data_IF_357286112736
#
_entry.id   IF_357286112736
#
_cell.length_a   1.000
_cell.length_b   1.000
_cell.length_c   1.000
_cell.angle_alpha   90.00
_cell.angle_beta   90.00
_cell.angle_gamma   90.00
#
_symmetry.space_group_name_H-M   'P 1'
#
loop_
_entity.id
_entity.type
_entity.pdbx_description
1 polymer ?
#
# COMPACT_ATOMS: atom_id res chain seq x y z
N UNK A 1 14.54 -2.93 -9.83
CA UNK A 1 13.27 -3.45 -9.75
C UNK A 1 12.75 -3.23 -10.71
N UNK A 2 11.51 -3.98 -11.50
CA UNK A 2 11.03 -3.81 -12.71
C UNK A 2 9.99 -3.34 -13.02
N UNK A 3 9.55 -3.11 -11.75
CA UNK A 3 8.23 -2.37 -11.80
C UNK A 3 7.73 -0.67 -11.67
N UNK A 4 9.19 0.37 -11.89
CA UNK A 4 9.98 1.31 -11.86
C UNK A 4 9.27 1.80 -13.28
N UNK A 5 9.31 0.81 -14.40
CA UNK A 5 9.14 1.18 -15.38
C UNK A 5 7.82 1.19 -16.23
N UNK A 6 6.93 0.61 -15.56
CA UNK A 6 5.53 1.31 -15.85
C UNK A 6 5.45 2.09 -15.30
N UNK A 7 5.05 3.81 -15.73
CA UNK A 7 4.86 4.90 -15.47
C UNK A 7 3.59 5.15 -15.14
N UNK A 8 2.91 4.57 -13.98
CA UNK A 8 1.66 4.38 -13.14
C UNK A 8 2.00 5.67 -12.24
N UNK A 9 1.38 6.45 -12.48
CA UNK A 9 1.74 8.16 -11.93
C UNK A 9 1.76 7.70 -10.46
N UNK A 10 2.03 6.68 -9.27
CA UNK A 10 2.44 7.63 -8.03
C UNK A 10 3.66 8.26 -8.16
N UNK A 11 3.96 9.40 -7.65
CA UNK A 11 5.19 10.19 -7.32
C UNK A 11 5.92 9.20 -6.78
N UNK A 12 7.06 8.73 -7.21
CA UNK A 12 8.30 8.03 -6.67
C UNK A 12 8.52 8.48 -5.35
N UNK A 13 7.80 9.30 -4.49
CA UNK A 13 7.71 9.74 -2.88
C UNK A 13 6.71 8.88 -2.32
N UNK A 14 5.79 8.70 -2.86
CA UNK A 14 4.63 8.35 -2.00
C UNK A 14 4.44 6.62 -1.67
N UNK A 15 5.36 5.95 -2.70
CA UNK A 15 5.47 4.51 -2.41
C UNK A 15 6.36 4.90 -1.25
N UNK A 16 6.36 4.13 0.19
CA UNK A 16 7.34 4.20 0.83
C UNK A 16 8.42 3.16 0.44
N UNK A 17 10.07 3.01 -0.03
CA UNK A 17 10.46 1.88 0.07
C UNK A 17 10.07 1.27 1.54
N UNK A 18 9.91 0.22 0.99
CA UNK A 18 9.95 -1.11 2.12
C UNK A 18 10.94 -1.75 2.43
N UNK A 19 11.21 -1.74 4.05
CA UNK A 19 12.69 -1.61 4.54
C UNK A 19 13.55 -3.33 3.57
N UNK A 20 14.61 -3.54 3.89
CA UNK A 20 14.77 -4.72 3.26
C UNK A 20 14.76 -5.65 4.15
N UNK A 21 14.59 -6.84 4.14
CA UNK A 21 13.98 -7.85 5.22
C UNK A 21 15.25 -8.08 5.79
N UNK A 22 16.33 -7.55 5.76
CA UNK A 22 17.75 -7.57 6.63
C UNK A 22 17.23 -6.99 8.11
N UNK A 23 16.45 -5.90 7.50
CA UNK A 23 16.33 -4.83 8.65
C UNK A 23 15.11 -5.26 9.86
N UNK A 24 14.41 -6.08 9.30
CA UNK A 24 13.55 -6.88 10.37
C UNK A 24 14.15 -7.22 11.67
N UNK A 25 15.25 -8.02 11.82
CA UNK A 25 16.23 -8.45 12.70
C UNK A 25 16.90 -7.03 13.76
N UNK A 26 16.46 -5.91 13.26
CA UNK A 26 16.43 -4.24 14.07
C UNK A 26 15.98 -4.23 15.38
N UNK A 27 16.32 -4.36 16.38
CA UNK A 27 15.03 -4.44 17.77
C UNK A 27 15.20 -3.10 18.43
N UNK A 28 16.29 -2.08 18.12
CA UNK A 28 16.14 -0.70 18.59
C UNK A 28 17.08 0.35 17.91
N UNK A 29 16.15 1.55 17.46
CA UNK A 29 16.85 2.51 17.03
C UNK A 29 17.92 2.62 17.10
N UNK A 30 19.02 2.36 17.98
CA UNK A 30 20.33 2.79 18.35
C UNK A 30 21.19 1.31 17.84
N UNK A 31 20.75 0.27 17.83
CA UNK A 31 21.17 -1.04 16.95
C UNK A 31 21.39 -0.66 15.53
N UNK A 32 20.34 0.18 15.12
CA UNK A 32 20.00 0.60 13.57
C UNK A 32 20.67 1.18 12.77
N UNK A 33 21.76 2.02 14.01
CA UNK A 33 22.73 3.10 13.86
C UNK A 33 23.99 2.05 13.12
N UNK A 34 24.05 1.06 13.11
CA UNK A 34 24.88 0.10 12.52
C UNK A 34 24.82 0.17 10.87
N UNK A 35 25.73 0.74 9.90
CA UNK A 35 25.46 1.33 8.86
C UNK A 35 25.25 0.35 7.41
N UNK A 36 24.69 -0.86 7.55
CA UNK A 36 24.27 -2.15 7.14
C UNK A 36 22.79 -2.15 7.24
N UNK A 37 22.21 -2.11 8.00
CA UNK A 37 20.82 -2.84 8.92
C UNK A 37 19.34 -1.72 8.42
N UNK A 38 19.70 -0.43 8.05
CA UNK A 38 18.75 0.93 7.87
C UNK A 38 18.52 1.24 6.11
N UNK A 39 19.04 0.26 5.42
CA UNK A 39 19.31 0.70 4.15
C UNK A 39 17.56 0.06 3.40
N UNK A 40 16.85 0.77 2.32
CA UNK A 40 16.10 -0.11 1.40
C UNK A 40 17.03 -0.80 0.71
N UNK A 41 16.60 -1.28 -0.45
CA UNK A 41 17.02 -1.98 -1.57
C UNK A 41 17.69 -1.18 -2.67
N UNK A 42 17.71 -0.06 -2.36
CA UNK A 42 18.79 0.65 -3.22
C UNK A 42 19.94 1.63 -2.20
N UNK A 43 20.08 1.08 -0.97
CA UNK A 43 20.92 1.86 -0.65
C UNK A 43 20.84 2.72 0.07
N UNK A 44 19.54 3.55 0.45
CA UNK A 44 19.03 4.63 1.20
C UNK A 44 18.42 4.49 2.49
N UNK A 45 19.00 5.17 3.31
CA UNK A 45 18.30 5.16 4.64
C UNK A 45 16.73 5.12 4.86
N UNK A 46 16.23 3.98 6.12
CA UNK A 46 14.90 4.47 5.82
C UNK A 46 14.62 5.77 7.21
N UNK A 47 13.73 5.80 7.10
CA UNK A 47 12.74 7.30 7.48
C UNK A 47 12.46 6.46 8.29
N UNK A 48 12.50 7.68 9.86
CA UNK A 48 11.85 7.22 11.23
C UNK A 48 10.67 6.63 11.14
N UNK A 49 9.69 7.13 10.43
CA UNK A 49 8.41 6.35 10.18
C UNK A 49 8.38 4.61 9.52
N UNK A 50 9.23 4.42 8.28
CA UNK A 50 9.49 3.17 8.06
C UNK A 50 10.30 2.67 9.13
N UNK A 51 11.04 3.07 10.19
CA UNK A 51 11.14 2.59 11.37
C UNK A 51 10.37 2.11 12.14
N UNK A 52 9.27 3.01 12.19
CA UNK A 52 8.62 2.69 13.61
C UNK A 52 7.00 1.30 13.01
N UNK A 53 7.56 1.15 11.57
CA UNK A 53 6.41 0.00 10.73
C UNK A 53 6.97 -1.34 11.07
N UNK A 54 8.34 -1.41 11.43
CA UNK A 54 9.18 -2.86 11.58
C UNK A 54 8.75 -3.89 12.84
N UNK A 55 7.97 -3.09 13.96
CA UNK A 55 7.15 -4.06 14.61
C UNK A 55 6.05 -4.80 14.23
N UNK A 56 5.62 -4.28 12.80
CA UNK A 56 4.33 -4.58 12.72
C UNK A 56 4.37 -5.41 10.93
N UNK A 57 5.35 -5.10 10.82
CA UNK A 57 5.91 -5.85 9.42
C UNK A 57 6.58 -7.07 9.69
N UNK A 58 7.31 -7.26 10.87
CA UNK A 58 7.42 -8.30 11.87
C UNK A 58 6.31 -9.26 11.78
N UNK A 59 5.39 -8.77 12.45
CA UNK A 59 3.96 -9.71 12.67
C UNK A 59 3.55 -10.77 11.81
N UNK A 60 3.49 -9.62 10.73
CA UNK A 60 2.99 -10.14 9.26
C UNK A 60 3.95 -11.11 8.32
N UNK A 61 5.46 -10.44 8.36
CA UNK A 61 6.20 -11.39 7.92
C UNK A 61 6.26 -12.91 9.44
N UNK A 62 6.05 -13.39 10.23
CA UNK A 62 6.20 -14.39 10.71
C UNK A 62 4.52 -14.85 10.61
N UNK A 63 3.36 -14.29 10.46
CA UNK A 63 2.48 -15.00 10.52
C UNK A 63 2.50 -15.76 8.70
N UNK A 64 2.77 -14.85 7.77
CA UNK A 64 2.62 -14.79 6.62
C UNK A 64 3.57 -16.44 6.52
N UNK A 65 4.96 -16.40 7.27
CA UNK A 65 6.12 -17.66 6.85
C UNK A 65 5.21 -19.03 7.52
N UNK A 66 4.35 -18.34 8.93
CA UNK A 66 4.04 -19.90 9.73
C UNK A 66 2.59 -20.54 8.72
N UNK A 67 1.76 -19.55 8.35
CA UNK A 67 0.21 -20.48 7.79
C UNK A 67 0.32 -19.87 6.46
N UNK A 68 -0.23 -21.15 5.66
CA UNK A 68 -0.13 -21.24 4.37
C UNK A 68 -1.25 -20.81 4.25
N UNK A 69 -2.25 -20.45 4.87
CA UNK A 69 -3.66 -20.44 4.70
C UNK A 69 -4.20 -18.26 4.91
N UNK A 70 -3.01 -18.07 5.70
CA UNK A 70 -2.76 -16.34 5.79
C UNK A 70 -2.08 -16.12 4.56
N UNK A 71 -0.78 -17.28 3.92
CA UNK A 71 -0.36 -16.74 2.60
C UNK A 71 -1.28 -16.80 1.30
N UNK A 72 -2.59 -17.42 1.27
CA UNK A 72 -3.07 -17.69 0.22
C UNK A 72 -4.50 -16.31 0.51
N UNK A 73 -4.56 -15.91 1.65
CA UNK A 73 -5.88 -14.83 1.77
C UNK A 73 -5.15 -13.20 1.82
N UNK A 74 -4.27 -13.44 2.28
CA UNK A 74 -3.80 -12.10 2.59
C UNK A 74 -3.17 -11.75 1.41
N UNK A 75 -3.46 -9.93 0.50
CA UNK A 75 -2.99 -9.47 -0.28
C UNK A 75 -2.39 -7.81 0.03
N UNK A 76 -1.32 -7.37 -0.29
CA UNK A 76 -0.61 -6.10 -0.19
C UNK A 76 -1.57 -5.62 -1.04
N UNK A 77 -2.31 -3.81 -1.00
CA UNK A 77 -2.42 -3.41 -1.91
C UNK A 77 -2.08 -1.75 -1.44
N UNK A 78 -1.99 -1.21 -2.71
CA UNK A 78 -1.71 0.41 -1.86
C UNK A 78 -2.87 1.64 -2.46
N UNK A 79 -3.03 2.18 -2.01
CA UNK A 79 -4.02 2.97 -2.26
C UNK A 79 -3.91 3.85 -3.95
N UNK A 80 -2.79 4.78 -3.91
CA UNK A 80 -2.35 5.36 -4.78
C UNK A 80 -2.29 4.09 -6.02
N UNK A 81 -1.77 3.10 -6.09
CA UNK A 81 -2.14 2.18 -7.14
C UNK A 81 -3.68 1.86 -7.44
N UNK A 82 -4.60 1.49 -6.19
CA UNK A 82 -5.76 1.68 -6.57
C UNK A 82 -7.04 2.73 -7.20
N UNK A 83 -6.43 4.10 -6.66
CA UNK A 83 -6.77 5.27 -7.57
C UNK A 83 -6.44 5.45 -8.77
N UNK A 84 -5.02 4.90 -9.53
CA UNK A 84 -4.21 5.19 -10.48
C UNK A 84 -5.03 4.36 -11.47
N UNK A 85 -5.56 2.78 -10.62
CA UNK A 85 -6.16 1.79 -11.78
C UNK A 85 -7.42 2.08 -12.23
N UNK A 86 -8.13 3.00 -10.96
CA UNK A 86 -9.28 3.59 -11.48
C UNK A 86 -9.09 4.80 -12.45
N UNK A 87 -8.37 5.37 -12.70
CA UNK A 87 -8.30 5.99 -13.96
C UNK A 87 -7.44 5.47 -15.35
N UNK A 88 -7.32 4.60 -15.16
CA UNK A 88 -7.02 3.88 -16.23
C UNK A 88 -5.45 3.81 -16.27
N UNK A 89 -4.51 4.41 -15.51
CA UNK A 89 -3.08 4.42 -15.38
C UNK A 89 -2.74 5.48 -15.93
N UNK A 90 -3.48 6.68 -17.06
CA UNK A 90 -3.23 7.79 -17.79
C UNK A 90 -2.41 8.48 -17.25
N UNK A 91 -2.83 9.13 -15.58
CA UNK A 91 -2.52 10.22 -15.08
C UNK A 91 -2.27 9.73 -13.50
N UNK A 92 -1.24 11.07 -13.31
CA UNK A 92 -0.78 11.29 -12.11
C UNK A 92 -1.63 11.33 -11.09
N UNK A 93 -2.26 11.00 -10.50
CA UNK A 93 -3.35 11.20 -9.30
C UNK A 93 -2.81 12.44 -8.57
N UNK A 94 -3.69 13.06 -8.27
CA UNK A 94 -2.99 14.71 -7.67
C UNK A 94 -2.89 14.27 -5.87
N UNK A 95 -2.39 14.90 -5.82
CA UNK A 95 -1.87 14.89 -3.84
C UNK A 95 -3.13 14.62 -3.32
N UNK A 96 -2.88 13.31 -2.40
CA UNK A 96 -4.60 13.66 -1.59
C UNK A 96 -4.63 14.83 -0.41
N UNK A 97 -3.71 15.16 -0.10
CA UNK A 97 -4.03 16.45 0.69
C UNK A 97 -4.23 17.78 0.13
N UNK A 98 -4.55 17.91 -1.17
CA UNK A 98 -4.82 18.79 -1.94
C UNK A 98 -6.70 18.99 -2.10
N UNK A 99 -7.11 19.93 -2.19
CA UNK A 99 -8.79 19.61 -2.18
C UNK A 99 -8.96 19.16 -4.09
N UNK A 100 -8.41 19.40 -4.71
CA UNK A 100 -8.33 18.54 -6.12
C UNK A 100 -8.52 16.89 -6.18
N UNK A 101 -7.11 16.50 -5.44
CA UNK A 101 -6.88 15.07 -5.49
C UNK A 101 -7.64 14.54 -4.16
N UNK A 102 -8.49 15.31 -2.99
CA UNK A 102 -9.56 15.32 -2.37
C UNK A 102 -10.75 14.55 -3.60
N UNK A 103 -11.42 15.88 -4.43
CA UNK A 103 -12.70 15.79 -4.91
C UNK A 103 -12.07 14.60 -6.06
N UNK A 104 -11.03 14.44 -6.68
CA UNK A 104 -11.31 13.16 -7.60
C UNK A 104 -10.83 12.05 -6.68
N UNK A 105 -10.65 11.40 -5.86
CA UNK A 105 -10.72 10.31 -4.94
C UNK A 105 -12.50 10.47 -4.85
N UNK A 106 -12.81 11.29 -4.29
CA UNK A 106 -14.25 11.27 -3.86
C UNK A 106 -15.17 10.45 -5.08
N UNK A 107 -14.95 11.34 -6.03
CA UNK A 107 -15.71 10.99 -7.23
C UNK A 107 -15.56 9.51 -7.78
N UNK A 108 -14.13 9.11 -7.93
CA UNK A 108 -13.86 8.03 -8.59
C UNK A 108 -14.38 6.68 -7.82
N UNK A 109 -14.36 7.03 -6.08
CA UNK A 109 -15.09 6.03 -5.55
C UNK A 109 -16.76 6.27 -6.07
N UNK A 110 -17.18 7.18 -5.98
CA UNK A 110 -18.52 7.29 -5.85
C UNK A 110 -18.97 6.93 -7.54
N UNK A 111 -18.56 6.61 -8.76
CA UNK A 111 -18.12 6.29 -9.89
C UNK A 111 -18.42 4.29 -9.91
N UNK A 112 -17.74 4.06 -8.28
CA UNK A 112 -17.66 2.52 -8.37
C UNK A 112 -18.95 2.09 -7.04
N UNK A 113 -18.99 2.46 -6.18
CA UNK A 113 -19.88 2.68 -5.09
C UNK A 113 -20.67 3.16 -4.69
N UNK A 114 -21.55 4.23 -5.15
CA UNK A 114 -22.29 5.23 -5.70
C UNK A 114 -22.04 6.61 -4.67
N UNK A 115 -22.04 7.73 -5.98
CA UNK A 115 -21.60 8.85 -4.76
C UNK A 115 -22.07 9.13 -3.25
N UNK A 116 -23.62 9.30 -2.65
CA UNK A 116 -24.19 9.33 -1.73
C UNK A 116 -24.07 8.20 -0.69
N UNK A 117 -23.55 7.24 -1.17
CA UNK A 117 -23.20 6.18 -0.65
C UNK A 117 -21.28 6.31 0.38
N UNK A 118 -20.60 6.91 -0.96
CA UNK A 118 -19.29 7.75 -0.22
C UNK A 118 -19.49 8.68 0.38
N UNK A 119 -20.24 9.52 0.37
CA UNK A 119 -20.09 10.60 1.42
C UNK A 119 -21.03 10.17 2.22
N UNK A 120 -21.84 9.60 2.27
CA UNK A 120 -22.72 9.39 3.58
C UNK A 120 -21.69 8.09 4.72
N UNK A 121 -20.84 7.36 4.06
CA UNK A 121 -19.53 6.59 5.15
C UNK A 121 -18.69 7.59 5.33
N UNK A 122 -18.31 8.96 4.43
CA UNK A 122 -17.95 9.39 5.22
C UNK A 122 -17.61 10.30 6.44
N UNK A 123 -19.05 10.89 6.02
CA UNK A 123 -19.79 11.56 7.15
C UNK A 123 -20.18 10.46 8.42
N UNK A 124 -20.22 9.82 8.49
CA UNK A 124 -20.84 8.74 9.56
C UNK A 124 -19.65 8.18 10.16
N UNK A 125 -18.32 8.28 9.96
CA UNK A 125 -17.25 7.67 10.75
C UNK A 125 -16.49 8.98 11.74
N UNK A 126 -16.89 8.27 12.76
CA UNK A 126 -16.37 9.73 14.04
C UNK A 126 -15.05 9.92 13.38
N UNK A 127 -14.35 11.38 13.28
CA UNK A 127 -13.02 12.01 13.66
C UNK A 127 -12.17 11.17 14.49
N UNK A 128 -12.92 10.58 15.55
CA UNK A 128 -11.70 10.16 16.61
C UNK A 128 -11.13 8.80 16.12
N UNK A 129 -12.14 8.05 14.89
CA UNK A 129 -11.70 6.85 14.92
C UNK A 129 -10.69 6.90 13.97
N UNK A 130 -11.28 7.12 12.80
CA UNK A 130 -10.38 7.66 11.91
C UNK A 130 -10.49 9.19 11.00
N UNK A 131 -9.31 9.70 10.58
CA UNK A 131 -9.67 10.23 9.61
C UNK A 131 -10.32 10.38 7.89
N UNK A 132 -10.81 11.34 7.38
CA UNK A 132 -12.13 11.27 6.33
C UNK A 132 -10.89 10.71 4.91
N UNK A 133 -9.91 11.39 4.83
CA UNK A 133 -8.69 10.36 4.29
C UNK A 133 -8.06 8.83 4.35
N UNK A 134 -8.27 8.51 5.83
CA UNK A 134 -8.01 7.13 5.92
C UNK A 134 -9.47 6.16 5.56
N UNK A 135 -10.79 6.92 5.75
CA UNK A 135 -11.88 5.80 5.15
C UNK A 135 -11.94 5.92 3.70
N UNK A 136 -12.01 6.84 2.76
CA UNK A 136 -11.69 6.85 1.52
C UNK A 136 -10.39 5.79 1.03
N UNK A 137 -9.15 5.83 1.73
CA UNK A 137 -7.92 5.01 1.28
C UNK A 137 -8.45 3.60 1.82
N UNK A 138 -9.29 2.98 2.91
CA UNK A 138 -10.31 2.17 3.30
C UNK A 138 -11.02 1.82 1.96
N UNK A 139 -11.27 2.54 1.50
CA UNK A 139 -12.63 2.00 0.27
C UNK A 139 -11.85 1.91 -1.09
N UNK A 140 -10.69 2.60 -0.85
CA UNK A 140 -9.91 2.49 -2.40
C UNK A 140 -9.11 0.70 -1.83
N UNK A 141 -8.71 0.35 -0.49
CA UNK A 141 -8.59 -1.07 -0.48
C UNK A 141 -9.78 -1.79 -1.02
N UNK A 142 -10.94 -1.72 -0.34
CA UNK A 142 -11.69 -2.41 -0.42
C UNK A 142 -12.18 -2.48 -2.03
N UNK A 143 -12.23 -1.69 -2.78
CA UNK A 143 -12.42 -1.97 -4.70
C UNK A 143 -11.43 -3.03 -5.30
N UNK A 144 -10.51 -2.91 -4.47
CA UNK A 144 -9.22 -3.93 -5.34
C UNK A 144 -9.44 -5.12 -4.28
N UNK A 145 -9.97 -5.49 -2.88
CA UNK A 145 -10.17 -6.49 -2.62
C UNK A 145 -11.69 -7.09 -3.20
N UNK A 146 -12.85 -6.31 -3.48
CA UNK A 146 -13.65 -7.18 -4.39
C UNK A 146 -13.22 -7.20 -5.85
N UNK A 147 -12.35 -6.74 -6.27
CA UNK A 147 -11.44 -7.01 -7.83
C UNK A 147 -10.43 -8.56 -7.57
N UNK A 148 -9.85 -8.57 -6.64
CA UNK A 148 -9.17 -9.98 -5.90
C UNK A 148 -10.17 -10.87 -5.90
N UNK A 149 -10.90 -10.73 -5.19
CA UNK A 149 -12.23 -11.92 -4.83
C UNK A 149 -12.65 -12.32 -6.21
N UNK A 150 -12.71 -11.57 -6.85
CA UNK A 150 -13.68 -11.94 -8.35
C UNK A 150 -12.85 -11.74 -9.39
N UNK A 151 -11.01 -11.94 -9.10
CA UNK A 151 -10.26 -12.40 -9.80
C UNK A 151 -9.75 -11.86 -11.19
N UNK A 152 -10.08 -10.72 -11.21
CA UNK A 152 -10.32 -9.86 -12.18
C UNK A 152 -8.84 -8.46 -11.55
N UNK A 153 -8.43 -8.53 -10.78
CA UNK A 153 -7.30 -7.83 -9.74
C UNK A 153 -6.17 -8.05 -11.23
N UNK A 154 -5.37 -6.47 -10.97
CA UNK A 154 -4.37 -6.56 -11.44
C UNK A 154 -2.96 -6.61 -10.52
N UNK A 155 -2.12 -6.68 -10.65
CA UNK A 155 -0.39 -6.35 -9.82
C UNK A 155 0.26 -5.63 -10.64
N UNK A 156 1.36 -4.81 -10.03
CA UNK A 156 2.12 -4.03 -10.39
C UNK A 156 3.47 -5.00 -11.14
N UNK A 157 3.79 -6.44 -10.25
CA UNK A 157 4.30 -7.43 -10.55
C UNK A 157 3.45 -8.11 -11.66
N UNK A 158 3.83 -8.33 -12.49
CA UNK A 158 3.00 -9.29 -13.43
C UNK A 158 3.48 -10.71 -13.12
N UNK A 159 4.58 -11.28 -12.83
CA UNK A 159 4.81 -12.25 -11.52
C UNK A 159 5.07 -11.76 -10.50
N UNK A 160 4.68 -12.10 -9.90
CA UNK A 160 5.35 -11.77 -8.32
C UNK A 160 6.33 -12.65 -7.90
N UNK A 161 7.23 -11.36 -8.01
CA UNK A 161 8.86 -11.74 -7.72
C UNK A 161 8.52 -12.88 -6.26
N UNK A 162 8.77 -13.93 -5.52
CA UNK A 162 9.23 -14.55 -4.72
C UNK A 162 10.81 -13.80 -3.80
N UNK A 163 10.14 -13.61 -2.53
CA UNK A 163 11.08 -13.26 -2.00
C UNK A 163 12.04 -14.68 -1.25
N UNK A 164 13.62 -14.53 -0.79
CA UNK A 164 13.69 -15.50 0.29
C UNK A 164 13.45 -16.17 0.81
N UNK A 165 12.06 -16.00 1.76
CA UNK A 165 11.45 -16.60 2.24
C UNK A 165 10.15 -17.31 1.42
N UNK A 166 10.85 -17.27 0.14
CA UNK A 166 9.18 -18.05 -1.37
C UNK A 166 8.37 -17.03 -0.80
N UNK A 167 7.90 -15.64 0.10
CA UNK A 167 6.52 -15.24 0.01
C UNK A 167 6.04 -14.07 -1.34
N UNK A 168 5.43 -14.17 -2.09
CA UNK A 168 4.83 -13.50 -3.58
C UNK A 168 5.09 -11.82 -2.94
N UNK A 169 5.71 -11.52 -3.67
CA UNK A 169 5.88 -9.20 -3.74
C UNK A 169 5.09 -9.13 -4.64
N UNK A 170 3.89 -8.56 -4.62
CA UNK A 170 2.87 -7.64 -5.34
C UNK A 170 2.10 -6.96 -4.67
N UNK A 171 1.74 -6.00 -5.33
CA UNK A 171 1.08 -4.54 -4.81
C UNK A 171 -0.09 -5.11 -5.90
N UNK A 172 -1.37 -5.05 -5.25
CA UNK A 172 -2.76 -5.76 -5.79
C UNK A 172 -3.47 -4.50 -6.39
N UNK A 173 -4.29 -4.63 -7.31
CA UNK A 173 -5.33 -3.36 -7.15
C UNK A 173 -6.53 -3.74 -8.14
#
# INVERSE_FOLDING_TARGET
MPWRNRSWGASASSLFSAPVRGALDTQSHAEASAPIRLFDENGRRLSIQAFGMLPKIREWDTLLRGDAEARRRVREVHREVSFAAMIAGVTLVPNKRSDEGRALRMRLLGEHFGQGAVESLVASVPRRLAAADDVVDARAALWSAERIAAGCAGSLSSLPAVDRAGLPMAIWY
#
